data_IF_040537586510
#
_entry.id   IF_040537586510
#
_cell.length_a   1.000
_cell.length_b   1.000
_cell.length_c   1.000
_cell.angle_alpha   90.00
_cell.angle_beta   90.00
_cell.angle_gamma   90.00
#
_symmetry.space_group_name_H-M   'P 1'
#
loop_
_entity.id
_entity.type
_entity.pdbx_description
1 polymer ?
#
# COMPACT_ATOMS: atom_id res chain seq x y z
N UNK A 1 -20.22 -3.11 18.50
CA UNK A 1 -19.73 -1.72 17.30
C UNK A 1 -18.21 -1.69 16.98
N UNK A 2 -17.59 -1.54 17.47
CA UNK A 2 -16.38 -0.52 17.46
C UNK A 2 -15.52 -1.46 16.29
N UNK A 3 -15.37 -2.99 16.61
CA UNK A 3 -14.97 -3.89 15.84
C UNK A 3 -15.10 -4.17 14.39
N UNK A 4 -16.76 -4.14 14.02
CA UNK A 4 -17.15 -3.74 12.85
C UNK A 4 -16.87 -2.78 12.30
N UNK A 5 -16.99 -1.86 12.81
CA UNK A 5 -16.33 -0.11 12.19
C UNK A 5 -15.09 -0.76 11.78
N UNK A 6 -13.58 -0.90 12.73
CA UNK A 6 -12.64 -1.50 12.77
C UNK A 6 -12.37 -2.71 11.16
N UNK A 7 -13.01 -3.40 11.07
CA UNK A 7 -13.01 -4.23 10.21
C UNK A 7 -13.57 -3.60 8.89
N UNK A 8 -14.65 -2.66 8.37
CA UNK A 8 -14.96 -2.12 7.75
C UNK A 8 -14.11 -1.62 6.63
N UNK A 9 -13.64 -0.59 8.02
CA UNK A 9 -12.36 0.36 7.71
C UNK A 9 -11.21 0.26 6.94
N UNK A 10 -11.00 -1.34 7.46
CA UNK A 10 -9.48 -2.23 7.33
C UNK A 10 -9.52 -2.58 6.05
N UNK A 11 -10.74 -3.29 5.84
CA UNK A 11 -11.07 -4.02 4.75
C UNK A 11 -11.23 -3.12 3.21
N UNK A 12 -11.90 -1.74 3.70
CA UNK A 12 -12.29 -0.93 2.16
C UNK A 12 -10.85 -0.09 2.28
N UNK A 13 -10.35 -0.23 3.14
CA UNK A 13 -9.31 0.50 3.14
C UNK A 13 -7.64 -0.27 2.23
N UNK A 14 -8.08 -1.14 2.93
CA UNK A 14 -6.84 -2.56 2.19
C UNK A 14 -7.39 -2.95 0.39
N UNK A 15 -8.55 -2.96 0.29
CA UNK A 15 -8.89 -3.56 -1.06
C UNK A 15 -9.17 -2.03 -2.10
N UNK A 16 -9.20 -0.74 -1.55
CA UNK A 16 -9.01 0.49 -2.36
C UNK A 16 -7.64 0.28 -2.50
N UNK A 17 -6.57 0.83 -1.80
CA UNK A 17 -5.32 0.68 -1.77
C UNK A 17 -4.69 -0.32 -2.78
N UNK A 18 -5.23 -1.35 -3.19
CA UNK A 18 -4.09 -2.43 -3.78
C UNK A 18 -5.28 -2.25 -5.68
N UNK A 19 -5.88 -1.31 -5.30
CA UNK A 19 -6.77 -1.05 -6.85
C UNK A 19 -5.93 -0.51 -7.62
N UNK A 20 -4.29 0.46 -7.77
CA UNK A 20 -4.37 0.54 -8.92
C UNK A 20 -2.87 0.22 -9.12
N UNK A 21 -2.79 -0.25 -10.35
CA UNK A 21 -1.70 -0.93 -10.89
C UNK A 21 -0.09 -0.62 -10.36
N UNK A 22 0.12 -1.60 -9.59
CA UNK A 22 1.49 -1.37 -9.10
C UNK A 22 2.27 -2.98 -9.54
N UNK A 23 3.25 -2.74 -8.63
CA UNK A 23 4.52 -3.80 -8.68
C UNK A 23 3.79 -5.17 -8.47
N UNK A 24 3.21 -5.39 -7.08
CA UNK A 24 2.71 -6.63 -6.55
C UNK A 24 1.41 -7.15 -7.87
N UNK A 25 0.61 -6.08 -8.05
CA UNK A 25 -0.18 -6.34 -8.70
C UNK A 25 -0.05 -7.22 -10.32
N UNK A 26 0.73 -6.24 -10.90
CA UNK A 26 0.93 -7.10 -12.21
C UNK A 26 1.73 -8.23 -11.93
N UNK A 27 2.94 -8.08 -10.82
CA UNK A 27 3.13 -9.77 -10.45
C UNK A 27 2.39 -10.87 -10.14
N UNK A 28 1.33 -10.51 -9.91
CA UNK A 28 0.29 -11.67 -9.23
C UNK A 28 0.17 -11.67 -10.35
N UNK A 29 -0.19 -10.82 -11.59
CA UNK A 29 -1.14 -11.49 -12.98
C UNK A 29 -0.43 -11.96 -13.53
N UNK A 30 1.16 -11.29 -14.04
CA UNK A 30 2.28 -12.48 -14.60
C UNK A 30 2.37 -13.76 -14.19
N UNK A 31 2.66 -14.09 -12.98
CA UNK A 31 2.76 -15.44 -12.53
C UNK A 31 1.37 -16.22 -12.89
N UNK A 32 0.18 -15.51 -12.65
CA UNK A 32 -1.22 -16.31 -13.20
C UNK A 32 -0.99 -16.65 -14.50
N UNK A 33 -0.71 -15.74 -15.49
CA UNK A 33 -0.76 -16.13 -16.78
C UNK A 33 0.25 -16.90 -17.48
N UNK A 34 2.37 -17.09 -16.90
CA UNK A 34 2.86 -18.04 -16.92
C UNK A 34 3.14 -19.08 -16.53
N UNK A 35 2.65 -19.09 -14.69
CA UNK A 35 2.97 -20.20 -14.31
C UNK A 35 1.63 -20.70 -13.67
N UNK A 36 0.63 -20.44 -14.13
CA UNK A 36 -0.70 -20.12 -13.50
C UNK A 36 -1.42 -19.77 -12.21
N UNK A 37 -2.56 -20.05 -12.37
CA UNK A 37 -3.45 -19.35 -10.25
C UNK A 37 -2.87 -19.88 -9.46
N UNK A 38 -2.54 -21.25 -9.04
CA UNK A 38 -1.64 -21.65 -7.86
C UNK A 38 -0.73 -21.29 -7.65
N UNK A 39 -0.02 -20.86 -8.35
CA UNK A 39 1.62 -20.17 -8.21
C UNK A 39 1.58 -18.27 -7.43
N UNK A 40 0.49 -18.00 -8.14
CA UNK A 40 -0.37 -16.52 -8.27
C UNK A 40 -0.73 -16.81 -6.98
N UNK A 41 -1.69 -17.69 -6.36
CA UNK A 41 -2.34 -17.19 -4.98
C UNK A 41 -1.41 -17.76 -4.17
N UNK A 42 -0.11 -18.44 -3.91
CA UNK A 42 1.33 -18.40 -2.95
C UNK A 42 1.67 -17.10 -3.40
N UNK A 43 2.00 -16.71 -4.21
CA UNK A 43 2.64 -15.45 -4.44
C UNK A 43 1.51 -14.37 -3.42
N UNK A 44 0.27 -14.13 -3.60
CA UNK A 44 -0.43 -13.30 -3.73
C UNK A 44 -0.68 -13.69 -1.37
N UNK A 45 -0.39 -14.72 -1.00
CA UNK A 45 -0.48 -15.34 0.29
C UNK A 45 0.67 -14.70 0.97
N UNK A 46 1.67 -15.14 0.34
CA UNK A 46 2.74 -14.33 0.96
C UNK A 46 2.84 -12.59 1.01
N UNK A 47 2.27 -12.04 0.07
CA UNK A 47 1.82 -10.26 0.18
C UNK A 47 1.17 -10.16 1.03
N UNK A 48 -0.03 -10.54 1.36
CA UNK A 48 -1.06 -10.90 2.81
C UNK A 48 0.03 -10.83 3.94
N UNK A 49 0.60 -11.87 4.13
CA UNK A 49 1.19 -12.12 5.34
C UNK A 49 2.03 -10.56 5.62
N UNK A 50 3.14 -10.06 4.74
CA UNK A 50 3.93 -8.90 5.06
C UNK A 50 2.79 -7.75 5.21
N UNK A 51 2.06 -8.33 4.23
CA UNK A 51 0.61 -6.59 4.20
C UNK A 51 0.25 -6.01 6.09
N UNK A 52 -0.17 -7.26 6.27
CA UNK A 52 -0.73 -7.82 7.64
C UNK A 52 0.49 -7.17 8.87
N UNK A 53 1.98 -7.55 8.53
CA UNK A 53 3.02 -7.09 9.70
C UNK A 53 2.88 -5.95 9.69
N UNK A 54 2.81 -5.26 8.36
CA UNK A 54 3.01 -3.84 7.58
C UNK A 54 2.16 -3.07 8.82
N UNK A 55 0.61 -3.40 8.16
CA UNK A 55 -0.58 -2.82 9.18
C UNK A 55 -0.29 -2.95 10.31
N UNK A 56 -0.02 -4.33 10.86
CA UNK A 56 0.50 -4.24 12.50
C UNK A 56 1.30 -3.12 12.85
N UNK A 57 2.34 -3.03 12.37
CA UNK A 57 3.56 -2.16 12.95
C UNK A 57 2.91 -0.77 12.88
N UNK A 58 2.35 0.08 12.10
CA UNK A 58 1.57 0.97 11.42
C UNK A 58 0.78 1.36 12.74
N UNK A 59 -0.13 0.41 12.84
CA UNK A 59 -1.24 1.23 13.74
C UNK A 59 -0.69 1.03 15.09
N UNK A 60 0.18 -0.01 15.43
CA UNK A 60 1.24 0.08 16.87
C UNK A 60 1.56 1.37 16.89
N UNK A 61 2.19 2.09 15.66
CA UNK A 61 3.05 3.72 16.10
C UNK A 61 1.97 4.72 15.98
N UNK A 62 0.80 4.40 15.08
CA UNK A 62 -0.12 5.20 15.20
C UNK A 62 -1.13 5.61 16.75
N UNK A 63 -1.33 4.28 17.35
CA UNK A 63 -1.67 4.03 18.31
C UNK A 63 -0.89 5.01 19.40
N UNK A 64 0.51 5.08 19.27
CA UNK A 64 1.55 5.72 19.87
C UNK A 64 1.29 7.06 19.64
N UNK A 65 1.10 7.82 18.35
CA UNK A 65 1.18 9.05 18.44
C UNK A 65 -0.15 9.69 18.98
N UNK A 66 -1.39 8.75 18.98
CA UNK A 66 -2.72 9.28 19.34
C UNK A 66 -2.92 9.42 20.90
N UNK A 67 -1.69 8.96 21.38
CA UNK A 67 -1.60 8.84 23.46
C UNK A 67 -0.52 9.84 23.32
N UNK A 68 0.29 10.51 22.61
CA UNK A 68 1.54 11.72 22.46
C UNK A 68 1.54 12.64 21.33
N UNK A 69 0.44 13.64 21.70
CA UNK A 69 0.09 15.10 20.80
C UNK A 69 0.91 15.45 20.32
N UNK A 70 1.70 15.52 21.30
CA UNK A 70 3.12 16.65 21.14
C UNK A 70 4.16 16.53 19.89
N UNK A 71 4.28 15.06 19.57
CA UNK A 71 5.26 14.51 19.01
C UNK A 71 4.60 14.52 18.12
N UNK A 72 3.52 14.34 17.14
CA UNK A 72 2.40 14.38 15.78
C UNK A 72 2.93 16.34 15.60
N UNK A 73 2.80 17.13 16.34
CA UNK A 73 3.23 18.65 15.72
C UNK A 73 4.99 18.32 15.31
N UNK A 74 5.62 18.07 15.61
CA UNK A 74 7.03 17.65 15.52
C UNK A 74 6.95 16.53 14.03
N UNK A 75 6.26 15.49 13.74
CA UNK A 75 6.54 14.56 12.94
C UNK A 75 5.99 15.25 11.46
N UNK A 76 4.87 16.20 11.76
CA UNK A 76 3.98 17.03 10.40
C UNK A 76 5.09 17.98 9.63
N UNK A 77 5.96 18.69 10.59
CA UNK A 77 7.13 19.27 10.55
C UNK A 77 8.08 18.64 9.19
N UNK A 78 8.85 17.79 10.27
CA UNK A 78 9.95 16.58 9.51
C UNK A 78 8.95 15.80 8.17
N UNK A 79 7.54 15.70 8.12
CA UNK A 79 6.93 14.83 6.85
C UNK A 79 6.77 16.04 6.19
N UNK A 80 6.29 17.39 6.29
CA UNK A 80 6.15 18.24 5.28
C UNK A 80 7.72 18.42 4.52
N UNK A 81 8.95 18.72 4.88
CA UNK A 81 10.15 18.36 4.78
C UNK A 81 10.80 17.05 3.39
N UNK A 82 10.32 15.86 3.79
CA UNK A 82 10.30 14.83 3.45
C UNK A 82 9.19 14.87 1.90
N UNK A 83 8.18 15.32 2.24
CA UNK A 83 7.05 15.15 1.11
C UNK A 83 7.85 16.55 -0.08
N UNK A 84 8.18 17.25 0.82
CA UNK A 84 8.73 18.66 -0.59
C UNK A 84 9.93 17.85 -1.03
N UNK A 85 10.86 17.32 -0.64
CA UNK A 85 12.08 16.52 -1.56
C UNK A 85 11.29 15.41 -2.44
N UNK A 86 10.47 14.53 -1.64
CA UNK A 86 9.54 13.35 -3.02
C UNK A 86 9.32 13.94 -3.97
N UNK A 87 8.53 15.54 -3.72
CA UNK A 87 7.86 16.19 -5.14
C UNK A 87 8.77 16.76 -6.18
N UNK A 88 10.15 17.19 -5.64
CA UNK A 88 11.33 17.81 -6.17
C UNK A 88 12.09 16.48 -6.62
N UNK A 89 12.02 15.19 -6.06
CA UNK A 89 12.50 14.42 -6.76
C UNK A 89 11.90 13.38 -8.37
N UNK A 90 10.52 13.85 -7.94
CA UNK A 90 9.81 13.00 -8.70
C UNK A 90 9.22 14.00 -9.84
N UNK A 91 9.14 15.05 -9.82
CA UNK A 91 8.66 16.34 -10.49
C UNK A 91 9.80 16.61 -11.92
N UNK A 92 11.31 16.60 -10.76
CA UNK A 92 12.18 17.33 -11.58
C UNK A 92 13.48 16.44 -11.87
N UNK A 93 13.49 15.31 -11.20
CA UNK A 93 14.89 14.08 -10.94
C UNK A 93 14.93 13.02 -11.93
N UNK A 94 13.09 12.29 -11.09
CA UNK A 94 13.08 10.95 -11.81
C UNK A 94 12.67 11.18 -13.10
N UNK A 95 13.91 10.19 -14.10
CA UNK A 95 13.59 9.76 -15.21
C UNK A 95 12.10 8.82 -14.99
N UNK A 96 11.43 8.82 -16.15
CA UNK A 96 10.65 7.35 -16.84
C UNK A 96 11.51 6.30 -17.18
N UNK A 97 11.48 5.76 -15.48
CA UNK A 97 12.44 4.52 -15.91
C UNK A 97 11.63 3.26 -15.99
N UNK A 98 10.87 3.18 -17.10
CA UNK A 98 9.78 1.68 -17.09
C UNK A 98 10.48 1.00 -16.48
N UNK A 99 10.03 0.34 -15.33
CA UNK A 99 10.52 -0.69 -14.47
C UNK A 99 9.87 -2.21 -15.63
N UNK A 100 10.78 -2.23 -16.56
CA UNK A 100 10.57 -3.68 -16.92
C UNK A 100 10.67 -4.62 -16.13
N UNK A 101 9.13 -5.43 -16.29
CA UNK A 101 8.84 -7.13 -14.81
C UNK A 101 9.51 -7.63 -15.43
N UNK A 102 10.75 -8.31 -14.55
CA UNK A 102 12.02 -8.93 -15.54
C UNK A 102 11.34 -10.02 -16.30
N UNK A 103 11.54 -10.08 -17.40
CA UNK A 103 11.09 -11.29 -18.38
C UNK A 103 11.18 -13.00 -17.95
N UNK A 104 12.41 -12.92 -17.53
CA UNK A 104 12.79 -13.99 -16.77
C UNK A 104 12.10 -15.07 -15.48
N UNK A 105 10.79 -15.18 -15.54
CA UNK A 105 9.89 -15.71 -14.61
C UNK A 105 10.45 -17.39 -14.80
N UNK A 106 11.75 -18.13 -14.43
CA UNK A 106 11.71 -19.42 -14.38
C UNK A 106 10.73 -20.17 -13.36
N UNK A 107 10.46 -20.84 -14.13
CA UNK A 107 8.81 -21.32 -12.95
C UNK A 107 9.51 -21.55 -11.81
N UNK A 108 9.13 -21.14 -10.76
CA UNK A 108 9.64 -21.46 -9.61
C UNK A 108 8.97 -22.22 -8.76
N UNK A 109 9.80 -23.09 -7.36
CA UNK A 109 8.72 -23.70 -6.76
C UNK A 109 7.91 -23.05 -6.25
N UNK A 110 6.75 -23.46 -5.23
CA UNK A 110 5.76 -22.90 -4.50
C UNK A 110 6.56 -22.29 -3.27
N UNK A 111 7.80 -22.90 -2.92
CA UNK A 111 7.78 -22.31 -1.57
C UNK A 111 8.25 -20.46 -1.57
N UNK A 112 8.96 -20.69 -3.27
CA UNK A 112 10.02 -19.53 -3.41
C UNK A 112 9.09 -18.76 -3.91
N UNK A 113 7.84 -18.51 -4.69
CA UNK A 113 6.90 -17.85 -4.76
C UNK A 113 5.77 -17.25 -3.61
N UNK A 114 5.51 -18.15 -2.73
CA UNK A 114 5.53 -17.53 -1.35
C UNK A 114 6.64 -16.29 -0.83
N UNK A 115 7.57 -16.99 -0.15
CA UNK A 115 8.54 -15.99 0.29
C UNK A 115 9.05 -15.08 -1.03
N UNK A 116 8.65 -15.23 -2.06
CA UNK A 116 8.89 -13.91 -3.14
C UNK A 116 7.93 -13.30 -2.77
N UNK A 117 6.65 -13.39 -2.60
CA UNK A 117 5.50 -12.36 -2.47
C UNK A 117 5.64 -11.26 -1.02
N UNK A 118 6.35 -11.94 0.04
CA UNK A 118 7.01 -11.71 1.02
C UNK A 118 7.95 -10.57 0.35
N UNK A 119 8.70 -10.69 0.19
CA UNK A 119 9.77 -10.11 -0.19
C UNK A 119 9.52 -8.76 -1.14
N UNK A 120 9.07 -9.02 -1.76
CA UNK A 120 8.82 -7.86 -2.87
C UNK A 120 7.25 -6.93 -2.28
N UNK A 121 6.74 -7.72 -1.48
CA UNK A 121 5.61 -6.46 0.07
C UNK A 121 6.51 -5.74 0.54
N UNK A 122 7.86 -6.57 1.06
CA UNK A 122 8.28 -5.80 2.58
C UNK A 122 9.38 -5.16 1.38
N UNK A 123 9.78 -4.81 0.32
CA UNK A 123 10.41 -3.88 -0.31
C UNK A 123 9.33 -2.63 -0.50
N UNK A 124 8.18 -2.73 -0.38
CA UNK A 124 7.39 -2.03 -0.59
C UNK A 124 7.08 -1.25 0.91
N UNK A 125 7.52 0.31 0.87
CA UNK A 125 7.14 0.82 2.27
C UNK A 125 5.77 1.81 2.29
N UNK A 126 5.16 1.43 0.86
CA UNK A 126 3.74 2.88 1.39
C UNK A 126 2.85 2.42 2.20
N UNK A 127 2.84 1.12 2.79
CA UNK A 127 1.86 0.78 3.41
C UNK A 127 1.67 1.08 4.88
N UNK A 128 2.77 1.32 5.26
CA UNK A 128 3.19 2.05 6.63
C UNK A 128 2.98 3.28 6.81
N UNK A 129 2.81 4.59 6.13
CA UNK A 129 2.72 5.99 6.44
C UNK A 129 1.10 5.64 5.88
N UNK A 130 0.84 4.94 5.16
CA UNK A 130 -0.72 4.90 4.55
C UNK A 130 -1.65 4.31 5.91
N UNK A 131 -0.99 3.19 6.69
CA UNK A 131 -2.29 2.59 7.87
C UNK A 131 -1.95 4.02 8.77
N UNK A 132 -1.30 4.50 9.02
CA UNK A 132 -0.94 5.34 10.38
C UNK A 132 -2.07 6.60 9.68
N UNK A 133 -1.69 6.98 8.43
CA UNK A 133 -2.97 8.36 7.74
C UNK A 133 -4.50 7.39 8.04
N UNK A 134 -4.23 6.69 7.88
CA UNK A 134 -6.25 6.08 7.83
C UNK A 134 -6.41 6.08 8.93
N UNK A 135 -5.60 5.08 9.80
CA UNK A 135 -6.23 4.89 11.12
C UNK A 135 -6.52 6.37 12.27
N UNK A 136 -5.22 7.51 12.44
CA UNK A 136 -5.74 8.31 12.85
C UNK A 136 -6.85 9.48 12.33
N UNK A 137 -6.89 9.17 10.82
CA UNK A 137 -8.17 10.26 10.53
C UNK A 137 -8.96 9.82 10.89
N UNK A 138 -9.78 8.19 10.90
CA UNK A 138 -10.94 7.51 11.03
C UNK A 138 -10.91 7.52 12.54
N UNK A 139 -9.81 7.88 13.51
CA UNK A 139 -9.72 7.66 14.92
C UNK A 139 -10.65 9.26 15.37
N UNK A 140 -9.92 9.80 14.67
CA UNK A 140 -10.25 11.68 14.67
C UNK A 140 -11.87 11.80 14.49
N UNK A 141 -12.34 10.85 13.77
CA UNK A 141 -14.25 10.68 13.99
C UNK A 141 -14.71 9.91 14.52
N UNK A 142 -14.09 9.51 15.51
CA UNK A 142 -14.46 8.59 16.43
C UNK A 142 -15.33 6.83 15.78
N UNK A 143 -14.36 6.91 14.77
CA UNK A 143 -14.85 5.39 13.97
C UNK A 143 -13.62 4.12 14.06
N UNK A 144 -12.58 4.83 14.46
CA UNK A 144 -11.17 3.67 14.57
C UNK A 144 -10.94 3.49 16.08
N UNK A 145 -10.75 2.43 16.67
CA UNK A 145 -10.28 2.35 17.93
C UNK A 145 -9.27 1.37 18.07
N UNK A 146 -8.01 1.86 18.50
CA UNK A 146 -6.39 1.56 18.61
C UNK A 146 -6.89 0.50 19.99
N UNK A 147 -7.94 -0.25 20.59
CA UNK A 147 -7.49 -1.25 21.54
C UNK A 147 -7.38 -2.76 20.98
N UNK A 148 -6.71 -3.23 21.28
CA UNK A 148 -6.14 -4.65 20.65
C UNK A 148 -6.92 -5.65 20.01
N UNK A 149 -7.94 -5.77 20.30
CA UNK A 149 -9.04 -6.53 19.45
C UNK A 149 -9.77 -5.73 18.36
N UNK A 150 -9.83 -4.31 18.18
CA UNK A 150 -9.32 -3.78 17.26
C UNK A 150 -8.62 -3.62 16.61
N UNK A 151 -8.01 -3.72 16.83
CA UNK A 151 -6.57 -3.06 15.88
C UNK A 151 -5.85 -4.59 15.16
N UNK A 152 -6.40 -6.02 15.76
CA UNK A 152 -6.13 -7.21 15.50
C UNK A 152 -7.17 -7.15 14.16
N UNK A 153 -7.99 -6.74 14.76
CA UNK A 153 -9.38 -7.23 13.62
C UNK A 153 -9.35 -6.38 12.32
N UNK A 154 -8.68 -4.82 12.49
CA UNK A 154 -7.99 -4.06 11.15
C UNK A 154 -7.12 -4.89 10.51
N UNK A 155 -5.92 -5.35 11.20
CA UNK A 155 -4.39 -6.07 10.80
C UNK A 155 -5.68 -7.21 9.69
N UNK A 156 -6.41 -8.21 10.14
CA UNK A 156 -6.96 -9.35 9.52
C UNK A 156 -7.76 -8.59 8.28
N UNK A 157 -8.05 -7.81 8.67
CA UNK A 157 -9.71 -7.06 7.76
C UNK A 157 -8.36 -6.55 6.05
N UNK A 158 -7.11 -6.21 6.77
CA UNK A 158 -6.47 -5.52 5.55
C UNK A 158 -5.79 -6.80 4.50
N UNK A 159 -5.74 -7.78 5.45
CA UNK A 159 -5.11 -9.50 4.71
C UNK A 159 -6.26 -9.92 3.66
N UNK A 160 -7.63 -9.88 4.31
CA UNK A 160 -8.68 -10.25 3.33
C UNK A 160 -8.84 -9.31 2.42
N UNK A 161 -9.14 -7.84 2.71
CA UNK A 161 -8.97 -6.90 1.33
C UNK A 161 -7.49 -7.19 0.36
N UNK A 162 -6.70 -6.88 0.73
CA UNK A 162 -5.21 -7.07 -0.14
C UNK A 162 -5.39 -8.63 -1.25
N UNK A 163 -6.16 -9.64 -0.18
CA UNK A 163 -6.19 -10.91 -0.68
C UNK A 163 -7.21 -10.88 -2.04
N UNK A 164 -8.50 -10.30 -1.41
CA UNK A 164 -9.43 -10.43 -2.54
C UNK A 164 -9.22 -9.45 -3.87
N UNK A 165 -8.69 -8.38 -4.17
CA UNK A 165 -8.11 -7.81 -4.58
C UNK A 165 -6.86 -8.49 -5.61
N UNK A 166 -6.21 -8.74 -5.42
CA UNK A 166 -5.31 -9.39 -5.74
C UNK A 166 -5.60 -10.93 -6.34
N UNK A 167 -6.59 -11.74 -5.84
CA UNK A 167 -7.78 -12.91 -6.46
C UNK A 167 -8.22 -12.19 -7.64
N UNK A 168 -8.66 -10.94 -7.60
CA UNK A 168 -9.37 -9.93 -8.81
C UNK A 168 -8.37 -9.76 -9.94
N UNK A 169 -7.09 -9.34 -9.76
CA UNK A 169 -6.06 -9.21 -10.65
C UNK A 169 -6.09 -10.72 -11.32
N UNK A 170 -5.76 -11.76 -10.43
CA UNK A 170 -4.97 -12.98 -10.88
C UNK A 170 -6.49 -13.05 -12.10
N UNK A 171 -7.83 -13.17 -11.46
CA UNK A 171 -8.67 -13.45 -12.20
C UNK A 171 -9.09 -12.43 -13.66
N UNK A 172 -9.09 -11.68 -14.02
CA UNK A 172 -9.38 -10.78 -15.36
C UNK A 172 -8.18 -10.38 -15.88
N UNK A 173 -6.82 -10.51 -15.74
CA UNK A 173 -5.86 -11.03 -16.50
C UNK A 173 -5.42 -12.23 -16.48
N UNK A 174 -6.82 -13.08 -17.52
CA UNK A 174 -6.79 -14.11 -17.95
C UNK A 174 -5.46 -14.64 -19.16
N UNK A 175 -5.24 -15.60 -19.78
CA UNK A 175 -4.59 -15.92 -20.87
C UNK A 175 -4.40 -15.43 -22.58
N UNK A 176 -5.28 -14.38 -22.22
CA UNK A 176 -5.76 -13.99 -24.13
C UNK A 176 -4.67 -12.71 -24.66
N UNK A 177 -4.11 -12.46 -24.11
CA UNK A 177 -3.35 -10.93 -24.34
C UNK A 177 -2.26 -11.20 -24.03
N UNK A 178 -1.55 -11.55 -25.41
CA UNK A 178 0.02 -11.34 -25.34
C UNK A 178 0.56 -10.01 -25.68
N UNK A 179 -0.06 -8.95 -25.43
CA UNK A 179 0.06 -7.73 -25.86
C UNK A 179 -0.31 -6.85 -24.51
N UNK A 180 0.11 -7.24 -22.77
CA UNK A 180 0.33 -6.57 -22.10
C UNK A 180 1.79 -5.85 -22.33
N UNK A 181 2.14 -5.39 -23.70
CA UNK A 181 2.86 -4.22 -23.66
C UNK A 181 2.39 -2.89 -23.91
N UNK A 182 0.77 -2.99 -23.84
CA UNK A 182 -0.03 -1.23 -23.72
C UNK A 182 0.65 -0.77 -22.26
N UNK A 183 2.02 0.30 -22.40
CA UNK A 183 2.55 0.88 -21.48
C UNK A 183 1.08 1.72 -20.67
N UNK A 184 0.07 1.51 -19.92
CA UNK A 184 -0.48 2.67 -19.28
C UNK A 184 0.23 3.67 -19.40
N UNK A 185 -0.43 4.77 -20.57
CA UNK A 185 0.33 6.05 -20.91
C UNK A 185 0.69 6.96 -19.66
N UNK A 186 0.25 6.74 -18.80
CA UNK A 186 0.11 7.63 -17.89
C UNK A 186 1.90 7.26 -16.72
N UNK A 187 2.33 8.59 -16.96
CA UNK A 187 3.77 9.08 -16.13
C UNK A 187 3.53 8.82 -14.12
N UNK A 188 3.97 7.62 -14.22
CA UNK A 188 3.48 6.92 -12.52
C UNK A 188 4.31 8.29 -11.93
N UNK A 189 5.95 8.59 -12.24
CA UNK A 189 6.77 9.79 -11.51
C UNK A 189 5.42 11.41 -11.50
N UNK A 190 5.14 11.67 -12.61
CA UNK A 190 4.18 12.77 -12.38
C UNK A 190 3.16 12.89 -11.28
N UNK A 191 2.50 11.65 -11.57
CA UNK A 191 1.20 11.44 -10.72
C UNK A 191 1.52 11.49 -9.09
N UNK A 192 2.90 10.79 -8.97
CA UNK A 192 3.27 10.53 -7.45
C UNK A 192 3.87 12.14 -6.95
N UNK A 193 4.34 12.87 -7.96
CA UNK A 193 4.75 14.47 -7.30
C UNK A 193 3.40 15.26 -7.36
N UNK A 194 2.60 14.54 -8.22
CA UNK A 194 1.78 16.08 -8.10
C UNK A 194 0.74 15.36 -6.94
N UNK A 195 0.72 14.47 -6.37
CA UNK A 195 -0.19 14.18 -5.23
C UNK A 195 0.82 14.81 -3.97
N UNK A 196 2.26 14.38 -4.24
CA UNK A 196 3.07 14.50 -3.20
C UNK A 196 3.11 16.20 -2.95
N UNK A 197 2.61 16.64 -4.06
CA UNK A 197 3.29 18.63 -4.16
C UNK A 197 1.63 19.27 -3.42
N UNK A 198 0.44 18.30 -3.99
CA UNK A 198 -1.11 18.37 -2.70
C UNK A 198 -0.68 17.90 -1.31
N UNK A 199 -0.22 17.43 -1.21
CA UNK A 199 -0.19 16.45 0.39
C UNK A 199 0.70 18.18 1.30
N UNK A 200 2.05 18.11 0.24
CA UNK A 200 3.00 19.31 1.06
C UNK A 200 2.20 20.68 0.80
N UNK A 201 1.40 21.40 0.33
CA UNK A 201 0.38 22.49 -0.12
C UNK A 201 -0.57 22.54 1.43
N UNK A 202 -1.04 21.55 1.39
CA UNK A 202 -2.65 21.19 2.78
C UNK A 202 -1.58 20.84 3.94
N UNK A 203 -0.68 20.22 3.93
CA UNK A 203 0.17 20.49 5.63
C UNK A 203 0.66 21.88 5.70
N UNK A 204 1.48 22.11 4.61
CA UNK A 204 2.02 23.67 4.78
C UNK A 204 0.91 24.85 5.70
N UNK A 205 -0.76 24.64 4.98
CA UNK A 205 -1.46 25.36 5.22
C UNK A 205 -1.68 25.54 6.59
N UNK A 206 -1.58 23.89 7.10
CA UNK A 206 -2.21 23.58 8.26
C UNK A 206 -1.25 24.22 9.42
N UNK A 207 -0.26 24.23 8.79
CA UNK A 207 1.09 24.17 10.26
C UNK A 207 0.79 26.17 10.12
N UNK A 208 0.97 26.06 8.84
CA UNK A 208 0.83 28.17 9.15
C UNK A 208 -0.31 28.94 9.76
N UNK A 209 -1.49 27.87 9.57
CA UNK A 209 -2.95 28.01 10.15
C UNK A 209 -2.86 28.06 11.78
N UNK A 210 -2.06 27.04 12.27
CA UNK A 210 -2.05 26.50 13.85
C UNK A 210 -0.63 27.32 14.34
N UNK A 211 -0.14 28.11 13.74
CA UNK A 211 1.00 29.21 14.13
C UNK A 211 0.60 30.51 14.79
#
# INVERSE_FOLDING_TARGET
MALLFNFIIGFSAAFIGVIPPGLINMSAAKISMKEGRRNATLFSLGVCVTVMLQTYIALLFARYLEKNPDVIASLEQVALGIFICITIYFLFIAKDTRRAIPDNLVRKSKKKRFFGGMFIAFLNVLPLPYWVYVSVTFSAFGWFSFDTPELLTTVLASGLGTFIMLRLYIHFFKRKDTSINTPLKVNMNFIIGAVTALISLITAFKIFKDL
#
